data_IF_269553771361
#
_entry.id   IF_269553771361
#
_cell.length_a   1.000
_cell.length_b   1.000
_cell.length_c   1.000
_cell.angle_alpha   90.00
_cell.angle_beta   90.00
_cell.angle_gamma   90.00
#
_symmetry.space_group_name_H-M   'P 1'
#
loop_
_entity.id
_entity.type
_entity.pdbx_description
1 polymer ?
#
# COMPACT_ATOMS: atom_id res chain seq x y z
N UNK A 1 -17.06 7.04 -22.02
CA UNK A 1 -17.88 6.32 -22.50
C UNK A 1 -19.08 6.25 -20.72
N UNK A 2 -20.05 5.75 -21.03
CA UNK A 2 -21.11 5.89 -20.11
C UNK A 2 -20.74 6.08 -18.63
N UNK A 3 -21.33 7.45 -18.07
CA UNK A 3 -21.39 7.65 -16.59
C UNK A 3 -22.09 6.51 -16.08
N UNK A 4 -22.12 5.53 -15.91
CA UNK A 4 -22.83 4.72 -14.66
C UNK A 4 -22.95 5.28 -13.38
N UNK A 5 -24.29 5.54 -12.90
CA UNK A 5 -24.54 6.38 -11.82
C UNK A 5 -23.62 5.22 -10.30
N UNK A 6 -22.89 6.10 -9.40
CA UNK A 6 -22.10 5.63 -8.32
C UNK A 6 -22.97 4.76 -7.60
N UNK A 7 -24.65 4.56 -7.50
CA UNK A 7 -25.14 3.52 -6.51
C UNK A 7 -25.83 2.55 -7.33
N UNK A 8 -25.72 2.28 -8.63
CA UNK A 8 -26.28 1.49 -8.99
C UNK A 8 -26.73 0.17 -8.35
N UNK A 9 -27.66 -0.44 -8.41
CA UNK A 9 -28.54 -1.43 -7.39
C UNK A 9 -27.83 -2.55 -7.67
N UNK A 10 -27.51 -2.81 -8.39
CA UNK A 10 -26.56 -3.92 -8.95
C UNK A 10 -25.79 -4.48 -7.72
N UNK A 11 -24.92 -4.26 -6.93
CA UNK A 11 -23.76 -4.35 -6.40
C UNK A 11 -24.06 -4.22 -4.55
N UNK A 12 -23.93 -5.59 -4.08
CA UNK A 12 -23.85 -5.11 -2.41
C UNK A 12 -23.37 -3.54 -2.08
N UNK A 13 -23.57 -2.56 -1.33
CA UNK A 13 -23.20 -1.47 -0.67
C UNK A 13 -22.59 -1.91 0.31
N UNK A 14 -21.27 -1.28 0.55
CA UNK A 14 -20.58 -1.37 1.81
C UNK A 14 -20.51 0.18 2.58
N UNK A 15 -21.28 0.11 3.64
CA UNK A 15 -21.46 1.56 4.50
C UNK A 15 -20.19 2.36 4.41
N UNK A 16 -20.62 3.55 4.18
CA UNK A 16 -20.07 4.99 4.14
C UNK A 16 -19.57 5.05 2.32
N UNK A 17 -19.92 4.60 1.44
CA UNK A 17 -19.58 4.59 -0.10
C UNK A 17 -19.62 5.91 -0.55
N UNK A 18 -18.66 6.25 -1.25
CA UNK A 18 -18.64 7.49 -1.99
C UNK A 18 -17.64 7.27 -2.91
N UNK A 19 -17.65 8.14 -4.11
CA UNK A 19 -16.88 8.91 -5.30
C UNK A 19 -16.24 9.44 -4.94
N UNK A 20 -14.65 9.93 -5.36
CA UNK A 20 -13.80 11.04 -5.02
C UNK A 20 -13.02 10.92 -6.92
N UNK A 21 -13.41 12.07 -7.91
CA UNK A 21 -12.78 12.03 -8.89
C UNK A 21 -12.74 10.65 -9.93
N UNK A 22 -14.09 10.25 -9.36
CA UNK A 22 -14.33 9.24 -10.48
C UNK A 22 -13.92 8.11 -9.48
N UNK A 23 -13.02 7.74 -8.55
CA UNK A 23 -12.68 6.38 -7.83
C UNK A 23 -13.54 6.22 -6.78
N UNK A 24 -14.04 4.97 -6.67
CA UNK A 24 -15.18 4.56 -6.08
C UNK A 24 -14.48 4.27 -3.95
N UNK A 25 -14.74 4.67 -3.17
CA UNK A 25 -14.36 4.25 -2.33
C UNK A 25 -15.18 3.97 -0.90
N UNK A 26 -14.73 3.49 0.36
CA UNK A 26 -15.76 3.20 1.34
C UNK A 26 -15.39 3.43 2.89
N UNK A 27 -16.07 3.32 4.21
CA UNK A 27 -16.14 4.09 5.32
C UNK A 27 -14.86 3.72 5.95
N UNK A 28 -13.75 3.32 5.33
CA UNK A 28 -12.38 3.37 6.03
C UNK A 28 -11.96 4.78 5.67
N UNK A 29 -12.11 5.90 4.97
CA UNK A 29 -12.05 7.01 4.51
C UNK A 29 -13.31 7.43 4.16
N UNK A 30 -13.07 9.39 4.12
CA UNK A 30 -13.73 10.09 3.42
C UNK A 30 -13.72 10.77 2.22
N UNK A 31 -14.90 12.12 1.77
CA UNK A 31 -14.37 12.62 0.91
C UNK A 31 -13.50 14.05 1.44
N UNK A 32 -13.68 14.21 3.16
CA UNK A 32 -12.74 15.37 3.74
C UNK A 32 -11.55 15.51 4.08
N UNK A 33 -11.30 13.79 3.95
CA UNK A 33 -9.95 13.24 3.99
C UNK A 33 -9.19 13.05 3.49
N UNK A 34 -9.21 12.78 2.16
CA UNK A 34 -9.04 12.55 0.69
C UNK A 34 -8.68 14.39 -0.05
N UNK A 35 -9.59 14.84 0.67
CA UNK A 35 -9.94 16.56 -0.09
C UNK A 35 -8.50 17.03 1.05
N UNK A 36 -8.64 17.10 2.58
CA UNK A 36 -7.36 17.52 3.02
C UNK A 36 -6.13 17.01 2.39
N UNK A 37 -6.22 15.97 2.11
CA UNK A 37 -5.14 15.61 1.55
C UNK A 37 -4.59 16.49 0.69
N UNK A 38 -5.24 16.22 -0.59
CA UNK A 38 -5.02 16.46 -1.95
C UNK A 38 -4.77 18.37 -1.66
N UNK A 39 -5.17 19.45 -0.60
CA UNK A 39 -5.65 20.55 -0.80
C UNK A 39 -4.27 21.03 0.87
N UNK A 40 -4.38 20.45 1.56
CA UNK A 40 -3.90 21.01 2.94
C UNK A 40 -2.81 20.03 3.36
N UNK A 41 -2.29 18.99 3.02
CA UNK A 41 -1.56 18.43 3.85
C UNK A 41 0.14 18.60 3.47
N UNK A 42 0.74 18.67 4.06
CA UNK A 42 2.23 19.08 3.66
C UNK A 42 3.04 17.96 3.99
N UNK A 43 3.60 17.56 2.72
CA UNK A 43 4.40 16.63 2.44
C UNK A 43 6.16 17.28 2.53
N UNK A 44 6.97 16.83 2.97
CA UNK A 44 8.70 17.06 2.75
C UNK A 44 9.60 16.30 1.67
N UNK A 45 10.79 16.92 1.56
CA UNK A 45 11.55 16.12 0.48
C UNK A 45 11.62 14.89 1.32
N UNK A 46 11.83 15.39 2.72
CA UNK A 46 12.24 14.19 3.46
C UNK A 46 11.94 12.50 3.11
N UNK A 47 10.10 13.37 3.06
CA UNK A 47 9.22 12.01 3.50
C UNK A 47 9.33 10.73 2.16
N UNK A 48 9.11 9.34 2.94
CA UNK A 48 9.50 8.64 2.27
C UNK A 48 8.04 7.80 1.99
N UNK A 49 7.33 8.07 1.23
CA UNK A 49 5.72 6.99 0.76
C UNK A 49 5.73 6.13 0.20
N UNK A 50 5.01 5.43 1.17
CA UNK A 50 4.84 4.22 0.76
C UNK A 50 3.33 3.54 0.60
N UNK A 51 3.05 3.17 -1.21
CA UNK A 51 1.87 3.47 -1.74
C UNK A 51 1.78 1.85 -2.55
N UNK A 52 0.59 1.39 -2.84
CA UNK A 52 0.37 0.57 -3.84
C UNK A 52 -1.22 0.48 -3.62
N UNK A 53 -1.57 -0.51 -5.09
CA UNK A 53 -3.00 -1.01 -4.58
C UNK A 53 -3.41 -1.55 -3.66
N UNK A 54 -4.73 -1.57 -2.57
CA UNK A 54 -4.95 -2.25 -1.15
C UNK A 54 -4.71 -3.67 -1.61
N UNK A 55 -4.05 -4.65 -0.73
CA UNK A 55 -4.06 -5.66 -0.70
C UNK A 55 -2.40 -6.24 -1.83
N UNK A 56 -1.85 -5.27 -1.96
CA UNK A 56 -0.76 -5.85 -3.36
C UNK A 56 0.72 -5.84 -2.45
N UNK A 57 0.53 -5.93 -0.89
CA UNK A 57 1.61 -6.42 -0.03
C UNK A 57 2.28 -4.90 0.68
N UNK A 58 1.65 -4.13 0.39
CA UNK A 58 1.90 -2.94 1.34
C UNK A 58 2.45 -3.24 3.00
N UNK A 59 2.09 -4.08 3.34
CA UNK A 59 2.26 -4.06 5.25
C UNK A 59 3.91 -4.66 4.71
N UNK A 60 3.97 -5.59 4.06
CA UNK A 60 5.16 -6.60 3.80
C UNK A 60 6.19 -5.34 3.16
N UNK A 61 5.72 -4.52 2.28
CA UNK A 61 6.95 -3.29 2.23
C UNK A 61 6.97 -2.51 3.17
N UNK A 62 6.44 -2.04 4.32
CA UNK A 62 6.07 -1.62 4.86
C UNK A 62 7.05 -2.34 5.96
N UNK A 63 6.81 -3.41 6.74
CA UNK A 63 8.20 -3.55 7.57
C UNK A 63 9.71 -3.70 7.32
N UNK A 64 9.81 -3.94 5.76
CA UNK A 64 11.00 -4.08 4.90
C UNK A 64 12.19 -2.71 5.47
N UNK A 65 10.94 -1.44 4.81
CA UNK A 65 11.37 -0.14 5.02
C UNK A 65 11.66 0.53 6.13
N UNK A 66 10.22 0.09 7.27
CA UNK A 66 10.68 0.47 9.10
C UNK A 66 12.26 -0.56 9.30
N UNK A 67 12.64 -1.30 9.16
CA UNK A 67 13.77 -1.92 9.55
C UNK A 67 15.23 -1.26 8.87
N UNK A 68 15.07 -1.03 7.44
CA UNK A 68 16.15 -0.06 7.02
C UNK A 68 16.11 0.95 7.24
N UNK A 69 14.92 1.73 7.70
CA UNK A 69 15.04 3.30 8.00
C UNK A 69 15.85 3.47 9.06
N UNK A 70 14.70 2.30 10.17
CA UNK A 70 15.70 2.28 11.76
C UNK A 70 17.02 1.97 11.75
N UNK A 71 17.47 0.65 10.92
CA UNK A 71 19.11 0.11 10.94
C UNK A 71 19.93 1.19 10.31
N UNK A 72 19.16 1.95 9.55
CA UNK A 72 20.26 2.93 8.33
C UNK A 72 21.07 2.24 7.65
N UNK A 73 21.07 0.89 7.24
CA UNK A 73 21.83 -0.33 6.85
C UNK A 73 22.76 -0.33 7.57
N UNK A 74 23.07 0.02 9.26
CA UNK A 74 24.00 -0.49 9.90
C UNK A 74 23.96 -1.54 11.07
N UNK A 75 24.63 -2.46 11.00
CA UNK A 75 24.40 -3.47 12.33
C UNK A 75 24.18 -3.12 13.55
N UNK A 76 25.16 -2.20 13.56
CA UNK A 76 25.31 -1.87 15.04
C UNK A 76 24.05 -0.69 15.71
N UNK A 77 23.03 -0.54 14.67
CA UNK A 77 21.87 -0.12 15.02
C UNK A 77 20.45 -0.58 14.90
N UNK A 78 20.68 -2.33 14.39
CA UNK A 78 20.15 -2.86 14.15
C UNK A 78 19.45 -3.88 15.32
N UNK A 79 19.95 -3.79 16.44
CA UNK A 79 19.24 -3.98 17.62
C UNK A 79 17.96 -3.20 18.21
N UNK A 80 18.05 -2.09 17.92
CA UNK A 80 17.37 -0.58 17.99
C UNK A 80 16.15 -0.52 16.86
N UNK A 81 16.19 -0.80 15.84
CA UNK A 81 15.42 -1.49 14.92
C UNK A 81 14.44 -2.78 15.27
N UNK A 82 15.14 -3.60 15.40
CA UNK A 82 14.39 -4.86 15.56
C UNK A 82 13.59 -4.56 17.30
N UNK A 83 13.78 -3.80 18.28
CA UNK A 83 13.20 -3.27 19.34
C UNK A 83 12.16 -2.55 18.96
N UNK A 84 12.16 -1.72 18.00
CA UNK A 84 11.09 -0.34 17.33
C UNK A 84 9.98 -1.23 16.37
N UNK A 85 10.24 -2.02 15.96
CA UNK A 85 9.16 -2.83 15.14
C UNK A 85 8.44 -4.40 15.75
N UNK A 86 8.93 -4.71 17.12
CA UNK A 86 8.58 -5.64 17.96
C UNK A 86 7.89 -4.80 19.02
N UNK A 87 7.96 -3.92 19.05
CA UNK A 87 7.20 -2.97 20.08
C UNK A 87 6.01 -1.50 19.71
N UNK A 88 6.30 -1.52 18.75
CA UNK A 88 5.02 -0.11 18.10
C UNK A 88 4.39 -0.74 16.71
N UNK A 89 2.91 -0.58 16.46
CA UNK A 89 2.41 -1.46 15.82
C UNK A 89 2.63 -0.61 14.51
N UNK A 90 2.62 -0.96 13.27
CA UNK A 90 2.88 -0.63 12.15
C UNK A 90 1.79 0.58 11.49
N UNK A 91 1.19 0.41 12.04
CA UNK A 91 0.28 2.07 11.70
C UNK A 91 0.37 2.66 12.32
N UNK A 92 0.97 2.92 13.29
CA UNK A 92 1.46 3.82 13.88
C UNK A 92 3.27 3.92 13.50
N UNK A 93 3.99 3.21 12.75
CA UNK A 93 5.04 3.29 12.50
C UNK A 93 5.14 3.76 11.03
N UNK A 94 3.99 3.43 10.64
CA UNK A 94 3.45 4.10 8.84
C UNK A 94 2.24 4.32 8.55
N UNK A 95 1.37 5.45 9.15
CA UNK A 95 0.37 5.73 9.35
C UNK A 95 -0.24 5.81 7.57
N UNK A 96 -1.74 5.84 7.80
CA UNK A 96 -2.46 5.31 6.24
C UNK A 96 -2.99 7.28 6.29
N UNK A 97 -2.17 8.05 5.72
CA UNK A 97 -2.72 9.35 5.10
C UNK A 97 -4.35 9.88 5.28
N UNK A 98 -4.89 8.75 5.15
CA UNK A 98 -6.30 9.20 3.94
C UNK A 98 -7.09 8.39 5.71
N UNK A 99 -6.75 7.26 6.71
CA UNK A 99 -7.81 7.04 7.33
C UNK A 99 -8.49 7.36 8.44
N UNK A 100 -9.45 7.08 8.31
CA UNK A 100 -10.17 8.11 9.45
C UNK A 100 -10.49 7.20 10.97
N UNK A 101 -9.69 6.09 11.43
CA UNK A 101 -9.27 5.88 12.15
C UNK A 101 -8.31 6.55 13.13
N UNK A 102 -8.65 7.00 14.28
CA UNK A 102 -7.99 7.58 15.26
C UNK A 102 -6.87 6.62 16.42
N UNK A 103 -5.18 7.14 15.77
CA UNK A 103 -4.52 6.89 16.55
C UNK A 103 -4.48 7.29 18.08
N UNK A 104 -3.98 6.29 18.76
CA UNK A 104 -4.15 6.56 20.16
C UNK A 104 -2.14 6.76 20.48
N UNK A 105 -1.56 7.50 20.20
CA UNK A 105 -0.16 7.97 20.72
C UNK A 105 -0.13 7.86 22.01
N UNK A 106 0.96 7.14 22.74
CA UNK A 106 1.45 7.40 24.36
C UNK A 106 1.82 9.00 24.20
N UNK A 107 2.52 9.57 23.64
CA UNK A 107 2.70 10.91 24.11
C UNK A 107 1.62 12.03 23.82
N UNK A 108 0.39 11.56 23.37
CA UNK A 108 -0.58 12.71 23.41
C UNK A 108 -1.62 11.96 24.61
N UNK A 109 -2.27 13.25 25.16
CA UNK A 109 -3.67 13.12 25.86
C UNK A 109 -5.07 12.58 25.59
N UNK A 110 -4.49 12.53 23.75
CA UNK A 110 -5.94 12.61 23.09
C UNK A 110 -5.74 11.69 21.85
N UNK A 111 -6.76 11.51 21.54
CA UNK A 111 -6.92 10.28 20.19
C UNK A 111 -6.62 11.49 18.37
N UNK A 112 -6.04 11.00 17.48
CA UNK A 112 -5.24 11.70 16.88
C UNK A 112 -5.56 11.50 15.32
N UNK A 113 -5.94 12.22 14.08
CA UNK A 113 -5.75 11.58 13.20
C UNK A 113 -4.51 11.21 12.41
N UNK A 114 -4.09 10.44 11.67
CA UNK A 114 -3.02 10.16 10.82
C UNK A 114 -2.28 11.23 10.55
N UNK A 115 -2.55 12.09 9.64
CA UNK A 115 -2.08 13.41 8.95
C UNK A 115 -1.74 14.42 10.53
N UNK A 116 -2.54 14.14 11.16
CA UNK A 116 -2.54 15.23 12.07
C UNK A 116 -1.33 14.69 13.42
N UNK A 117 -1.27 13.28 13.58
CA UNK A 117 -0.09 13.17 13.83
C UNK A 117 1.30 13.10 13.39
N UNK A 118 1.42 13.11 11.78
CA UNK A 118 2.67 13.13 10.80
C UNK A 118 3.00 14.70 10.92
N UNK A 119 1.65 15.67 11.36
CA UNK A 119 2.41 17.08 11.62
C UNK A 119 3.22 17.30 12.70
N UNK A 120 2.41 16.48 13.66
CA UNK A 120 2.99 16.36 14.74
C UNK A 120 4.34 15.82 14.91
N UNK A 121 4.82 14.71 14.44
CA UNK A 121 5.94 14.15 14.45
C UNK A 121 6.67 15.35 13.77
N UNK A 122 6.72 16.09 12.52
CA UNK A 122 7.69 16.52 11.93
C UNK A 122 7.70 18.20 13.00
N UNK A 123 6.97 18.70 13.80
CA UNK A 123 6.37 20.03 15.01
C UNK A 123 7.58 19.25 16.17
N UNK A 124 7.66 18.45 16.59
CA UNK A 124 7.80 18.06 17.89
C UNK A 124 9.30 17.67 17.50
N UNK A 125 9.79 17.57 16.61
CA UNK A 125 11.37 16.68 16.40
C UNK A 125 11.47 15.38 16.51
N UNK A 126 10.79 14.68 16.54
CA UNK A 126 10.47 13.29 17.44
C UNK A 126 11.29 12.25 16.49
N UNK A 127 10.88 12.70 15.03
CA UNK A 127 11.84 11.73 14.06
C UNK A 127 13.29 12.30 13.70
N UNK A 128 14.55 12.12 14.29
CA UNK A 128 15.53 11.99 13.36
C UNK A 128 16.20 11.51 12.45
N UNK A 129 14.83 11.83 11.09
CA UNK A 129 14.53 11.40 9.90
C UNK A 129 13.42 11.10 9.22
N UNK A 130 13.39 10.36 8.01
CA UNK A 130 12.29 10.36 6.89
C UNK A 130 10.92 10.18 7.66
N UNK A 131 9.82 10.97 7.66
CA UNK A 131 8.65 10.40 8.36
C UNK A 131 8.20 9.43 7.20
N UNK A 132 7.97 8.46 7.53
CA UNK A 132 7.26 7.09 6.97
C UNK A 132 5.54 7.27 6.61
N UNK A 133 4.83 7.73 5.25
CA UNK A 133 3.66 7.92 5.18
C UNK A 133 2.92 6.42 4.59
N UNK A 134 2.27 5.85 4.97
CA UNK A 134 1.49 5.07 4.03
C UNK A 134 0.07 5.97 3.10
N UNK A 135 0.05 5.12 2.16
CA UNK A 135 -1.42 5.39 1.37
C UNK A 135 -2.02 4.50 0.22
N UNK A 136 -2.88 4.82 0.18
CA UNK A 136 -3.64 4.28 -1.48
C UNK A 136 -4.16 4.79 -2.49
N UNK A 137 -4.23 6.21 -1.92
CA UNK A 137 -5.08 7.86 -2.51
C UNK A 137 -3.82 7.53 -4.13
N UNK A 138 -4.93 7.33 -5.38
CA UNK A 138 -4.84 7.37 -6.67
C UNK A 138 -3.47 8.49 -7.08
N UNK A 139 -2.87 8.16 -8.30
CA UNK A 139 -1.75 9.05 -8.84
C UNK A 139 -2.48 10.62 -8.69
N UNK A 140 -3.43 10.82 -8.87
CA UNK A 140 -4.12 12.29 -9.22
C UNK A 140 -4.59 13.23 -7.35
N UNK A 141 -4.48 12.25 -7.14
CA UNK A 141 -4.77 12.92 -5.44
C UNK A 141 -3.81 12.96 -5.14
N UNK A 142 -2.07 11.71 -5.07
CA UNK A 142 -1.01 12.17 -4.62
C UNK A 142 -0.54 13.57 -5.54
N UNK A 143 -0.62 13.57 -6.90
CA UNK A 143 0.14 14.32 -7.38
C UNK A 143 -0.54 16.14 -6.95
N UNK A 144 -1.67 16.25 -6.98
CA UNK A 144 -2.27 17.49 -5.84
C UNK A 144 -1.01 17.78 -4.98
N UNK A 145 -0.80 16.68 -3.67
CA UNK A 145 -0.17 17.11 -2.90
C UNK A 145 1.33 17.29 -3.59
N UNK A 146 1.92 16.67 -4.04
CA UNK A 146 3.23 17.06 -4.47
C UNK A 146 3.26 18.32 -5.60
N UNK A 147 2.40 18.65 -5.91
CA UNK A 147 2.13 19.60 -6.96
C UNK A 147 2.59 21.14 -6.46
N UNK A 148 2.34 21.24 -4.47
CA UNK A 148 2.33 22.06 -3.87
C UNK A 148 3.98 22.58 -3.58
N UNK A 149 4.87 20.93 -3.47
CA UNK A 149 6.58 21.27 -3.42
C UNK A 149 6.81 21.63 -4.15
N UNK A 150 8.23 22.36 -4.03
CA UNK A 150 9.60 22.27 -5.34
C UNK A 150 9.74 21.22 -5.84
N UNK A 151 9.36 21.11 -7.08
CA UNK A 151 9.77 20.01 -7.93
C UNK A 151 11.16 19.35 -7.97
N UNK A 152 11.68 19.98 -7.62
CA UNK A 152 13.24 19.93 -7.49
C UNK A 152 13.61 18.96 -5.62
N UNK A 153 13.12 19.30 -5.11
CA UNK A 153 12.75 18.64 -4.06
C UNK A 153 11.52 18.00 -3.14
N UNK A 154 11.35 16.40 -4.19
CA UNK A 154 10.27 16.04 -3.75
C UNK A 154 10.78 14.59 -3.40
N UNK A 155 9.43 14.12 -2.49
CA UNK A 155 9.98 13.07 -1.52
C UNK A 155 10.24 11.76 -2.44
N UNK A 156 11.39 10.54 -2.09
CA UNK A 156 11.30 9.32 -2.39
C UNK A 156 9.56 8.31 -2.19
N UNK A 157 9.19 7.71 -3.28
CA UNK A 157 8.05 6.68 -3.23
C UNK A 157 8.51 5.41 -3.52
N UNK A 158 7.59 4.63 -3.08
CA UNK A 158 8.23 3.11 -3.63
C UNK A 158 6.55 2.86 -3.67
N UNK A 159 6.09 2.41 -5.17
CA UNK A 159 4.82 1.84 -5.40
C UNK A 159 5.15 0.41 -5.95
N UNK A 160 3.97 -0.37 -4.49
CA UNK A 160 4.32 -1.82 -4.62
C UNK A 160 2.91 -2.12 -5.60
N UNK A 161 3.14 -3.06 -6.13
CA UNK A 161 2.09 -3.56 -7.19
C UNK A 161 1.72 -5.06 -6.97
N UNK A 162 0.99 -5.81 -7.10
CA UNK A 162 0.54 -7.32 -7.36
C UNK A 162 0.19 -7.96 -8.39
N UNK A 163 -0.20 -9.42 -8.68
CA UNK A 163 -0.80 -9.82 -9.91
C UNK A 163 -2.53 -9.66 -9.68
N UNK A 164 -2.60 -8.92 -10.64
CA UNK A 164 -4.39 -8.12 -9.94
C UNK A 164 -5.43 -9.58 -9.38
N UNK A 165 -5.39 -10.71 -10.31
CA UNK A 165 -6.29 -12.03 -9.78
C UNK A 165 -5.96 -12.27 -8.65
N UNK A 166 -4.60 -12.28 -7.77
CA UNK A 166 -4.41 -12.59 -6.23
C UNK A 166 -4.55 -11.38 -5.63
N UNK A 167 -4.68 -10.16 -5.98
CA UNK A 167 -5.30 -9.07 -5.04
C UNK A 167 -6.85 -8.75 -4.80
N UNK A 168 -7.35 -9.61 -6.49
CA UNK A 168 -9.15 -9.61 -5.96
C UNK A 168 -9.46 -10.56 -4.89
N UNK A 169 -8.58 -11.85 -5.04
CA UNK A 169 -8.67 -12.92 -3.97
C UNK A 169 -8.65 -12.42 -2.58
N UNK A 170 -7.44 -11.87 -2.03
CA UNK A 170 -7.08 -11.19 -1.28
C UNK A 170 -7.73 -9.73 -0.65
N UNK A 171 -8.81 -8.90 -1.55
CA UNK A 171 -9.74 -8.10 -1.26
C UNK A 171 -10.77 -8.64 -0.93
N UNK A 172 -11.58 -9.25 -1.62
CA UNK A 172 -12.84 -10.08 -1.41
C UNK A 172 -12.62 -10.67 0.15
N UNK A 173 -11.60 -11.47 0.57
CA UNK A 173 -11.30 -11.53 2.05
C UNK A 173 -11.18 -11.20 2.87
N UNK A 174 -10.80 -9.86 2.56
CA UNK A 174 -10.97 -8.35 3.31
C UNK A 174 -11.61 -7.76 3.46
N UNK A 175 -12.60 -7.45 2.89
CA UNK A 175 -14.07 -6.76 2.38
C UNK A 175 -14.98 -7.51 3.07
N UNK A 176 -15.01 -9.37 3.30
CA UNK A 176 -15.61 -9.84 4.21
C UNK A 176 -15.03 -10.18 5.58
N UNK A 177 -14.24 -9.03 5.84
CA UNK A 177 -14.29 -9.26 7.21
C UNK A 177 -13.58 -7.68 8.28
N UNK A 178 -14.01 -6.42 7.66
CA UNK A 178 -14.29 -5.55 7.98
C UNK A 178 -15.56 -5.40 8.86
N UNK A 179 -15.33 -5.05 9.57
CA UNK A 179 -16.91 -4.87 10.46
C UNK A 179 -17.38 -3.22 10.30
N UNK A 180 -16.63 -2.13 10.04
CA UNK A 180 -16.52 -0.81 10.34
C UNK A 180 -17.32 -0.66 8.63
N UNK A 181 -16.80 -0.90 7.69
CA UNK A 181 -17.49 -1.33 6.38
C UNK A 181 -18.69 -1.77 6.18
N UNK A 182 -18.97 -2.81 7.33
CA UNK A 182 -20.66 -3.98 7.11
C UNK A 182 -20.05 -4.73 5.96
N UNK A 183 -19.56 -5.66 7.03
CA UNK A 183 -18.72 -7.07 6.47
C UNK A 183 -19.52 -7.41 4.89
N UNK A 184 -19.14 -7.62 3.97
CA UNK A 184 -19.48 -7.59 2.52
C UNK A 184 -19.96 -9.25 2.95
N UNK A 185 -21.35 -9.36 2.30
CA UNK A 185 -22.20 -10.29 2.68
C UNK A 185 -22.35 -11.30 1.08
N UNK A 186 -21.83 -10.68 -0.33
CA UNK A 186 -22.21 -11.41 -1.48
C UNK A 186 -20.72 -12.53 -1.53
N UNK A 187 -21.49 -13.40 -2.23
CA UNK A 187 -20.67 -14.24 -2.67
C UNK A 187 -19.12 -13.96 -3.39
N UNK A 188 -18.51 -15.41 -3.83
CA UNK A 188 -17.24 -14.83 -4.81
C UNK A 188 -17.51 -14.16 -6.22
N UNK A 189 -18.53 -14.67 -6.62
CA UNK A 189 -18.93 -14.55 -7.90
C UNK A 189 -19.53 -13.16 -8.34
N UNK A 190 -20.52 -12.62 -7.10
CA UNK A 190 -20.79 -11.35 -7.09
C UNK A 190 -19.50 -9.92 -6.73
N UNK A 191 -18.72 -10.88 -6.30
CA UNK A 191 -18.02 -9.72 -5.92
C UNK A 191 -16.38 -9.93 -6.83
N UNK A 192 -16.40 -11.26 -7.78
CA UNK A 192 -15.58 -10.95 -9.03
C UNK A 192 -16.58 -9.82 -10.39
N UNK A 193 -17.63 -10.07 -10.24
CA UNK A 193 -17.99 -9.14 -11.05
C UNK A 193 -17.58 -7.16 -11.05
N UNK A 194 -17.84 -7.02 -9.67
CA UNK A 194 -17.51 -6.04 -8.51
C UNK A 194 -16.06 -5.93 -9.04
N UNK A 195 -15.53 -6.38 -9.32
CA UNK A 195 -14.04 -6.40 -9.25
C UNK A 195 -13.46 -5.81 -10.90
N UNK A 196 -14.32 -6.68 -11.94
CA UNK A 196 -14.54 -6.30 -13.22
C UNK A 196 -14.30 -4.78 -13.19
N UNK A 197 -15.53 -4.87 -12.83
CA UNK A 197 -16.71 -3.55 -13.18
C UNK A 197 -16.08 -2.13 -12.71
N UNK A 198 -14.90 -2.82 -11.64
CA UNK A 198 -13.92 -1.50 -11.13
C UNK A 198 -14.68 -0.81 -9.49
N UNK A 199 -15.55 -1.61 -9.26
CA UNK A 199 -16.76 -1.05 -8.12
C UNK A 199 -16.26 -1.66 -6.55
N UNK A 200 -14.87 -1.13 -6.31
CA UNK A 200 -13.79 -1.69 -5.37
C UNK A 200 -13.65 -0.50 -4.51
N UNK A 201 -12.94 -0.39 -3.62
CA UNK A 201 -12.44 0.77 -2.66
C UNK A 201 -10.97 0.60 -3.27
N UNK A 202 -10.84 1.89 -3.71
CA UNK A 202 -9.74 2.75 -4.50
C UNK A 202 -9.79 2.30 -5.55
N UNK A 203 -10.58 1.61 -6.33
CA UNK A 203 -10.90 2.45 -7.55
C UNK A 203 -10.94 1.12 -8.47
N UNK A 204 -11.40 0.76 -9.72
CA UNK A 204 -10.90 -0.09 -10.88
C UNK A 204 -9.05 -0.26 -10.95
N UNK A 205 -8.18 -1.50 -10.40
CA UNK A 205 -7.09 -1.85 -10.50
C UNK A 205 -6.33 -1.93 -11.51
N UNK A 206 -7.21 -1.52 -12.89
CA UNK A 206 -6.49 -1.20 -14.31
C UNK A 206 -6.14 0.08 -14.49
N UNK A 207 -6.80 1.20 -13.88
CA UNK A 207 -6.85 2.52 -13.91
C UNK A 207 -5.51 2.94 -12.94
N UNK A 208 -5.80 2.46 -12.24
CA UNK A 208 -5.06 3.14 -10.53
C UNK A 208 -3.90 2.40 -10.53
N UNK A 209 -3.43 1.19 -11.23
CA UNK A 209 -2.10 0.40 -10.89
C UNK A 209 -1.39 0.92 -12.15
N UNK A 210 -2.04 1.18 -13.46
CA UNK A 210 -1.48 2.07 -14.59
C UNK A 210 -1.09 3.52 -14.59
N UNK A 211 -1.93 4.15 -13.66
CA UNK A 211 -1.50 5.57 -13.86
C UNK A 211 -0.34 5.60 -12.89
N UNK A 212 0.09 5.08 -11.68
CA UNK A 212 1.04 4.63 -10.79
C UNK A 212 2.16 4.38 -11.29
N UNK A 213 2.47 3.42 -12.15
CA UNK A 213 3.47 2.47 -12.90
C UNK A 213 3.92 3.18 -14.31
N UNK A 214 3.07 4.09 -15.03
CA UNK A 214 3.44 5.07 -15.98
C UNK A 214 3.94 6.18 -15.28
N UNK A 215 3.76 6.90 -14.06
CA UNK A 215 4.46 7.96 -13.73
C UNK A 215 5.82 7.42 -13.13
N UNK A 216 6.21 5.84 -12.97
CA UNK A 216 7.18 5.12 -12.73
C UNK A 216 8.20 4.76 -13.22
N UNK A 217 7.88 4.85 -14.74
CA UNK A 217 8.54 4.49 -15.94
C UNK A 217 9.80 5.83 -16.01
N UNK A 218 8.88 6.88 -15.60
CA UNK A 218 9.82 8.38 -15.97
C UNK A 218 11.53 7.82 -15.41
N UNK A 219 12.30 8.64 -15.98
CA UNK A 219 13.63 8.44 -15.87
C UNK A 219 13.95 9.24 -14.20
N UNK A 220 14.37 8.65 -13.35
CA UNK A 220 15.13 8.84 -11.77
C UNK A 220 16.08 9.72 -11.92
N UNK A 221 16.11 10.59 -11.73
CA UNK A 221 17.23 11.72 -11.48
C UNK A 221 17.45 12.67 -12.29
N UNK A 222 16.45 13.06 -13.69
CA UNK A 222 16.54 14.11 -14.15
C UNK A 222 15.90 15.13 -13.29
N UNK A 223 16.32 16.72 -13.58
CA UNK A 223 15.63 17.44 -12.93
C UNK A 223 13.82 18.00 -12.77
N UNK A 224 13.17 17.62 -11.60
CA UNK A 224 11.77 17.75 -12.33
C UNK A 224 11.64 16.16 -12.22
N UNK A 225 11.77 15.30 -12.24
CA UNK A 225 11.27 13.86 -12.33
C UNK A 225 11.04 13.34 -11.08
N UNK A 226 9.80 12.58 -11.14
CA UNK A 226 9.45 12.13 -9.65
C UNK A 226 10.28 10.47 -9.02
N UNK A 227 10.61 10.32 -7.66
CA UNK A 227 11.76 9.20 -7.67
C UNK A 227 10.87 8.32 -7.10
N UNK A 228 10.29 7.35 -7.88
CA UNK A 228 9.24 6.30 -8.05
C UNK A 228 9.74 5.27 -8.23
N UNK A 229 9.79 3.98 -7.08
CA UNK A 229 10.53 2.79 -7.08
C UNK A 229 9.55 1.94 -7.50
N UNK A 230 8.92 1.53 -8.64
CA UNK A 230 8.20 0.15 -8.51
C UNK A 230 8.53 -1.20 -7.99
N UNK A 231 7.97 -2.00 -7.44
CA UNK A 231 8.60 -3.35 -6.99
C UNK A 231 6.97 -4.14 -6.71
N UNK A 232 7.24 -5.17 -7.63
CA UNK A 232 6.15 -6.24 -7.46
C UNK A 232 5.96 -7.10 -6.10
N UNK A 233 4.77 -7.38 -5.44
CA UNK A 233 4.52 -8.45 -4.01
C UNK A 233 5.38 -9.82 -4.37
N UNK A 234 5.12 -9.92 -5.81
CA UNK A 234 5.72 -11.31 -6.23
C UNK A 234 7.75 -11.34 -6.33
N UNK A 235 8.10 -10.24 -6.48
CA UNK A 235 9.63 -10.12 -6.53
C UNK A 235 9.91 -9.86 -4.64
N UNK A 236 9.12 -9.45 -3.76
CA UNK A 236 9.22 -9.10 -2.34
C UNK A 236 9.09 -10.48 -1.76
N UNK A 237 8.64 -11.80 -2.32
CA UNK A 237 8.35 -12.99 -2.14
C UNK A 237 9.44 -14.06 -2.41
N UNK A 238 9.85 -13.94 -3.89
CA UNK A 238 10.44 -14.91 -5.04
C UNK A 238 11.90 -14.27 -4.30
N UNK A 239 12.34 -13.46 -4.61
CA UNK A 239 13.50 -12.64 -4.50
C UNK A 239 13.92 -11.50 -2.92
N UNK A 240 13.78 -11.77 -1.74
CA UNK A 240 13.62 -10.75 -0.75
C UNK A 240 15.58 -10.21 -0.66
N UNK A 241 16.14 -10.95 -0.89
CA UNK A 241 17.68 -10.31 -1.02
C UNK A 241 17.52 -8.97 -1.88
N UNK A 242 17.32 -9.55 -2.68
CA UNK A 242 17.58 -8.69 -4.07
C UNK A 242 16.85 -7.34 -4.15
N UNK A 243 14.98 -7.75 -3.50
CA UNK A 243 14.45 -6.47 -3.06
C UNK A 243 15.16 -5.35 -2.25
N UNK A 244 15.61 -5.95 -0.79
CA UNK A 244 15.95 -5.77 0.40
C UNK A 244 17.00 -4.14 -0.25
N UNK A 245 18.24 -5.03 -1.04
CA UNK A 245 19.11 -3.84 -1.64
C UNK A 245 18.62 -3.11 -2.96
N UNK A 246 17.74 -3.39 -3.79
CA UNK A 246 17.33 -2.32 -4.36
C UNK A 246 16.76 -1.09 -3.79
N UNK A 247 15.78 -1.55 -2.67
CA UNK A 247 15.34 -0.79 -1.68
C UNK A 247 16.47 -0.08 -1.06
N UNK A 248 17.30 -0.34 0.03
CA UNK A 248 18.38 0.44 0.27
C UNK A 248 18.95 1.25 -0.64
N UNK A 249 19.41 0.92 -1.93
CA UNK A 249 19.72 1.84 -2.74
C UNK A 249 19.16 2.79 -3.01
N UNK A 250 17.91 2.61 -3.49
CA UNK A 250 16.76 3.53 -3.71
C UNK A 250 16.53 4.66 -2.71
N UNK A 251 16.38 4.40 -1.53
CA UNK A 251 16.21 4.96 -0.45
C UNK A 251 17.13 5.77 0.05
N UNK A 252 18.67 5.16 0.57
CA UNK A 252 20.00 5.62 0.92
C UNK A 252 21.00 5.09 -0.43
N UNK A 253 20.83 5.65 -1.67
CA UNK A 253 22.05 5.70 -2.39
C UNK A 253 23.80 5.44 -2.32
N UNK A 254 23.61 6.48 -1.15
CA UNK A 254 25.21 7.00 -0.70
C UNK A 254 25.46 6.27 0.37
N UNK A 255 24.74 5.60 1.21
CA UNK A 255 24.66 4.65 2.54
C UNK A 255 25.39 3.30 2.17
N UNK A 256 26.31 2.63 3.33
CA UNK A 256 26.29 1.01 2.87
C UNK A 256 25.52 0.46 3.90
N UNK A 257 25.61 -1.36 2.91
CA UNK A 257 24.47 -2.05 3.64
C UNK A 257 25.15 -3.22 4.12
N UNK A 258 25.06 -3.24 5.26
CA UNK A 258 26.01 -4.72 6.24
C UNK A 258 24.66 -5.80 5.91
N UNK A 259 25.74 -6.90 5.84
CA UNK A 259 25.07 -8.10 5.27
C UNK A 259 24.56 -8.71 6.20
N UNK A 260 24.60 -8.11 7.49
CA UNK A 260 23.33 -8.60 8.65
C UNK A 260 22.47 -8.04 8.62
N UNK A 261 22.29 -6.72 8.19
CA UNK A 261 21.03 -5.97 8.81
C UNK A 261 20.15 -7.04 6.97
N UNK A 262 20.72 -7.13 5.97
CA UNK A 262 19.66 -7.98 4.79
C UNK A 262 19.60 -8.83 5.34
N UNK A 263 20.01 -9.79 5.92
CA UNK A 263 19.73 -11.18 6.44
C UNK A 263 18.54 -11.20 7.58
N UNK A 264 18.69 -10.38 8.69
CA UNK A 264 18.00 -9.91 9.50
C UNK A 264 16.07 -9.76 9.05
N UNK A 265 16.41 -8.57 8.37
CA UNK A 265 15.35 -8.05 7.28
C UNK A 265 14.90 -9.19 6.55
N UNK A 266 15.17 -9.78 5.87
CA UNK A 266 14.79 -11.05 4.99
C UNK A 266 14.00 -12.41 6.09
N UNK A 267 14.54 -12.67 7.36
CA UNK A 267 14.19 -13.48 7.98
C UNK A 267 12.85 -13.17 8.82
N UNK A 268 12.75 -11.63 9.30
CA UNK A 268 11.77 -11.00 9.47
C UNK A 268 10.62 -10.66 9.28
N UNK A 269 10.82 -10.33 8.06
CA UNK A 269 9.96 -10.37 7.13
C UNK A 269 9.25 -11.55 6.12
N UNK A 270 10.09 -12.42 6.65
CA UNK A 270 8.97 -13.53 6.35
C UNK A 270 7.57 -13.76 7.05
N UNK A 271 6.40 -14.32 5.92
CA UNK A 271 5.39 -14.71 5.86
C UNK A 271 5.08 -15.33 7.37
N UNK A 272 5.88 -15.96 7.59
CA UNK A 272 5.53 -16.53 9.43
C UNK A 272 5.80 -15.82 10.52
N UNK A 273 6.81 -15.00 10.54
CA UNK A 273 7.37 -14.36 11.66
C UNK A 273 6.41 -12.93 11.40
N UNK A 274 6.29 -12.58 10.49
CA UNK A 274 4.96 -11.51 10.58
C UNK A 274 3.60 -11.79 10.35
N UNK A 275 3.55 -12.85 10.50
CA UNK A 275 2.12 -13.65 10.88
C UNK A 275 1.95 -13.77 12.36
N UNK A 276 3.02 -14.03 13.04
CA UNK A 276 3.25 -14.16 14.58
C UNK A 276 3.22 -12.94 15.08
N UNK A 277 3.93 -11.90 13.93
CA UNK A 277 4.15 -10.29 15.30
C UNK A 277 3.10 -9.63 15.25
N UNK A 278 2.11 -9.02 16.74
CA UNK A 278 1.41 -8.84 16.76
C UNK A 278 1.20 -7.10 16.40
N UNK A 279 2.66 -6.61 16.11
CA UNK A 279 2.90 -5.22 15.97
C UNK A 279 2.30 -5.08 14.01
N UNK A 280 2.46 -6.33 13.55
CA UNK A 280 2.04 -5.89 11.91
C UNK A 280 1.17 -6.64 11.30
N UNK A 281 0.56 -7.95 12.32
CA UNK A 281 -0.89 -8.66 12.22
C UNK A 281 -2.13 -8.23 12.25
N UNK A 282 -2.32 -7.26 12.88
CA UNK A 282 -3.48 -6.55 13.00
C UNK A 282 -4.62 -7.35 13.62
N UNK A 283 -3.89 -8.35 14.63
CA UNK A 283 -4.64 -9.06 15.50
C UNK A 283 -5.84 -8.19 16.62
N UNK A 284 -5.21 -7.34 17.28
CA UNK A 284 -5.69 -6.65 17.92
C UNK A 284 -6.08 -5.08 17.56
N UNK A 285 -6.53 -5.43 16.42
CA UNK A 285 -6.96 -3.88 16.34
C UNK A 285 -8.24 -4.00 15.67
N UNK A 286 -9.11 -3.50 16.32
CA UNK A 286 -10.84 -3.49 16.87
C UNK A 286 -11.22 -3.27 15.04
N UNK A 287 -11.97 -4.09 14.83
CA UNK A 287 -13.18 -3.77 13.92
C UNK A 287 -13.10 -4.92 12.30
N UNK A 288 -12.00 -6.03 12.96
CA UNK A 288 -12.08 -7.20 12.06
C UNK A 288 -12.77 -8.19 12.97
N UNK A 289 -13.80 -8.60 11.99
CA UNK A 289 -14.70 -10.23 12.21
C UNK A 289 -13.22 -10.97 12.97
N UNK A 290 -13.78 -11.94 14.13
CA UNK A 290 -12.56 -12.56 14.87
C UNK A 290 -12.05 -13.94 14.83
N UNK A 291 -12.69 -13.82 13.18
CA UNK A 291 -12.42 -15.28 12.46
C UNK A 291 -11.31 -15.04 11.54
N UNK A 292 -11.32 -13.38 11.05
CA UNK A 292 -10.36 -13.33 10.10
C UNK A 292 -8.94 -13.38 10.84
N UNK A 293 -7.80 -13.20 9.87
CA UNK A 293 -6.71 -13.33 9.82
C UNK A 293 -5.76 -12.24 8.87
N UNK A 294 -5.55 -11.10 8.88
CA UNK A 294 -5.06 -10.15 8.31
C UNK A 294 -4.05 -11.19 7.47
N UNK A 295 -2.86 -11.24 8.11
CA UNK A 295 -2.08 -12.32 7.39
C UNK A 295 -2.26 -13.74 6.86
N UNK A 296 -3.21 -13.91 5.82
CA UNK A 296 -4.20 -15.02 5.49
C UNK A 296 -2.88 -16.35 4.98
N UNK A 297 -2.51 -16.15 3.88
CA UNK A 297 -1.88 -17.04 3.16
C UNK A 297 -0.37 -17.01 2.82
N UNK A 298 -0.16 -15.80 2.41
CA UNK A 298 0.95 -14.76 1.22
C UNK A 298 1.80 -15.47 0.48
N UNK A 299 0.76 -16.12 -0.24
CA UNK A 299 0.93 -17.03 -1.10
C UNK A 299 0.52 -16.39 -2.59
N UNK A 300 1.81 -16.67 -3.87
CA UNK A 300 1.51 -16.18 -4.81
C UNK A 300 0.69 -17.27 -5.86
N UNK A 301 -0.04 -17.05 -6.60
CA UNK A 301 -1.12 -17.44 -7.66
C UNK A 301 -2.35 -18.09 -6.87
N UNK A 302 -2.44 -18.02 -5.72
CA UNK A 302 -3.99 -18.58 -5.19
C UNK A 302 -4.67 -17.94 -5.59
N UNK A 303 -5.29 -17.72 -6.46
CA UNK A 303 -6.37 -17.12 -7.60
C UNK A 303 -7.14 -18.03 -8.39
N UNK A 304 -6.04 -19.09 -8.44
CA UNK A 304 -6.02 -20.34 -9.19
C UNK A 304 -7.12 -21.51 -8.61
N UNK A 305 -7.33 -21.10 -7.63
CA UNK A 305 -8.12 -22.12 -6.13
C UNK A 305 -9.79 -21.16 -6.09
N UNK A 306 -9.85 -20.16 -6.67
CA UNK A 306 -10.94 -19.61 -6.77
C UNK A 306 -11.57 -19.06 -8.01
N UNK A 307 -10.82 -18.91 -9.19
CA UNK A 307 -11.03 -18.41 -10.60
C UNK A 307 -11.68 -19.77 -11.02
N UNK A 308 -13.42 -19.85 -11.48
CA UNK A 308 -13.36 -20.87 -12.51
C UNK A 308 -12.73 -20.71 -14.01
N UNK A 309 -12.98 -21.34 -14.40
CA UNK A 309 -12.43 -21.14 -16.38
C UNK A 309 -13.05 -20.48 -17.07
N UNK A 310 -13.86 -19.89 -16.71
CA UNK A 310 -15.37 -18.65 -17.53
C UNK A 310 -14.66 -17.45 -16.75
N UNK A 311 -14.36 -17.48 -15.66
CA UNK A 311 -14.45 -16.23 -14.74
C UNK A 311 -12.56 -15.73 -15.36
N UNK A 312 -11.58 -16.86 -15.52
CA UNK A 312 -10.06 -16.32 -15.69
C UNK A 312 -10.37 -16.14 -17.31
N UNK A 313 -11.29 -16.59 -17.89
CA UNK A 313 -11.69 -16.14 -19.60
C UNK A 313 -11.71 -14.83 -19.72
N UNK A 314 -13.02 -14.49 -18.97
CA UNK A 314 -13.59 -12.95 -18.93
C UNK A 314 -12.70 -11.69 -18.26
N UNK A 315 -11.58 -12.01 -17.16
CA UNK A 315 -10.86 -11.52 -16.86
C UNK A 315 -9.57 -11.13 -17.38
N UNK A 316 -8.76 -12.54 -18.05
CA UNK A 316 -7.87 -12.05 -19.63
C UNK A 316 -8.10 -11.20 -20.40
N UNK A 317 -10.04 -11.09 -20.91
CA UNK A 317 -10.21 -10.23 -22.01
C UNK A 317 -10.41 -9.10 -21.27
N UNK A 318 -10.65 -8.56 -20.07
CA UNK A 318 -11.10 -7.40 -19.80
C UNK A 318 -10.13 -6.95 -19.55
N UNK A 319 -8.91 -7.30 -19.02
CA UNK A 319 -7.78 -7.14 -18.90
C UNK A 319 -6.23 -6.78 -19.63
N UNK A 320 -6.62 -7.78 -20.88
CA UNK A 320 -5.56 -7.66 -22.00
C UNK A 320 -4.75 -6.58 -22.28
N UNK A 321 -5.77 -5.47 -23.04
CA UNK A 321 -5.06 -4.38 -23.14
C UNK A 321 -3.99 -3.74 -22.34
N UNK A 322 -4.40 -3.51 -20.97
CA UNK A 322 -3.71 -2.48 -19.46
C UNK A 322 -2.19 -3.87 -19.18
N UNK A 323 -2.31 -4.92 -18.79
CA UNK A 323 -1.50 -6.35 -18.78
C UNK A 323 -0.48 -6.13 -19.86
N UNK A 324 -0.90 -5.80 -21.08
CA UNK A 324 0.14 -5.71 -22.68
C UNK A 324 0.82 -4.50 -21.97
N UNK A 325 0.13 -3.46 -21.80
CA UNK A 325 0.74 -2.29 -21.89
C UNK A 325 1.79 -2.13 -20.68
N UNK A 326 1.34 -2.65 -19.42
CA UNK A 326 2.07 -2.90 -18.30
C UNK A 326 3.34 -3.37 -18.29
N UNK A 327 3.36 -4.35 -19.10
CA UNK A 327 4.43 -5.56 -19.51
C UNK A 327 5.49 -4.64 -20.49
N UNK A 328 5.53 -3.71 -21.17
CA UNK A 328 5.92 -2.81 -22.23
C UNK A 328 6.71 -1.35 -21.19
N UNK A 329 6.20 -1.75 -20.34
CA UNK A 329 6.51 -0.71 -19.16
C UNK A 329 7.59 -0.85 -18.11
N UNK A 330 7.43 -2.21 -17.51
CA UNK A 330 7.93 -2.77 -16.52
C UNK A 330 9.26 -3.30 -17.20
N UNK A 331 10.15 -3.21 -16.53
CA UNK A 331 11.34 -4.11 -16.61
C UNK A 331 11.27 -5.79 -16.63
N UNK A 332 11.78 -6.46 -17.36
CA UNK A 332 11.47 -7.92 -17.54
C UNK A 332 11.40 -8.78 -16.31
N UNK A 333 12.72 -8.58 -15.43
CA UNK A 333 12.30 -9.00 -13.89
C UNK A 333 11.19 -8.35 -13.50
N UNK A 334 10.32 -7.42 -13.72
CA UNK A 334 9.29 -7.16 -12.95
C UNK A 334 7.96 -7.97 -13.74
N UNK A 335 8.18 -8.43 -14.71
CA UNK A 335 6.87 -9.14 -15.68
C UNK A 335 6.01 -10.11 -14.28
N UNK A 336 5.01 -9.97 -13.80
CA UNK A 336 4.07 -11.37 -12.81
C UNK A 336 2.37 -11.02 -13.17
N UNK A 337 2.56 -10.89 -14.01
CA UNK A 337 0.82 -10.93 -14.60
C UNK A 337 0.67 -12.14 -15.58
N UNK A 338 1.04 -13.36 -15.32
CA UNK A 338 0.82 -14.41 -15.91
C UNK A 338 -0.30 -15.64 -15.19
#
# INVERSE_FOLDING_TARGET
MSSANPLDKKFYRIQGDFFHKGTYWVGWTDEARITKFETEFKLLPSDIILTGYAKSGNTLLAEIVCLLVASKGCESKLSEAINWVESVPIYIRVPFAEELFKLTVPQLDHEIYAMEYLDWMRESGQVEGSRLIKTHLTWDSLKCALNRMDQNELPRIVYVYRNPKDASVSMYHFYRAIAECGPYKGDWTEFFQMWIDGCISGGDWRIVVRDWLLQAKKPSGVRGTLNILPISYERLVRDPWKCVHDLHEFLFPNAKLDQKVVEVIVERTSFKKMRENKMTNYENVPGFESSFRFMRSGKIGDWKNWFTVAQNEQFTAEYESVLKELNEILAPDEIIFE
#
